data_IF_619050430265
#
_entry.id   IF_619050430265
#
_cell.length_a   1.000
_cell.length_b   1.000
_cell.length_c   1.000
_cell.angle_alpha   90.00
_cell.angle_beta   90.00
_cell.angle_gamma   90.00
#
_symmetry.space_group_name_H-M   'P 1'
#
loop_
_entity.id
_entity.type
_entity.pdbx_description
1 polymer ?
#
# COMPACT_ATOMS: atom_id res chain seq x y z
N UNK A 1 11.64 -19.74 29.69
CA UNK A 1 12.61 -18.34 28.52
C UNK A 1 12.97 -17.23 29.63
N UNK A 2 13.92 -16.75 29.91
CA UNK A 2 14.56 -15.80 30.21
C UNK A 2 13.69 -14.83 29.65
N UNK A 3 14.12 -13.65 30.89
CA UNK A 3 13.19 -12.16 30.29
C UNK A 3 13.51 -11.70 28.70
N UNK A 4 14.72 -12.19 28.50
CA UNK A 4 15.32 -11.61 27.41
C UNK A 4 14.50 -12.46 25.60
N UNK A 5 14.33 -13.46 25.88
CA UNK A 5 13.58 -14.61 25.25
C UNK A 5 12.17 -14.11 25.00
N UNK A 6 11.63 -13.56 26.27
CA UNK A 6 10.10 -13.13 26.50
C UNK A 6 9.97 -11.42 25.75
N UNK A 7 10.80 -10.96 26.22
CA UNK A 7 11.36 -9.55 25.03
C UNK A 7 11.01 -9.41 23.76
N UNK A 8 12.15 -10.57 23.13
CA UNK A 8 12.51 -10.80 21.36
C UNK A 8 11.06 -11.61 21.37
N UNK A 9 10.00 -11.98 21.71
CA UNK A 9 9.07 -12.75 21.35
C UNK A 9 8.08 -11.68 20.96
N UNK A 10 7.49 -10.96 21.69
CA UNK A 10 7.26 -10.13 21.77
C UNK A 10 7.25 -8.43 20.95
N UNK A 11 8.36 -8.45 20.76
CA UNK A 11 9.16 -7.36 19.79
C UNK A 11 8.74 -8.01 18.09
N UNK A 12 9.07 -9.36 18.02
CA UNK A 12 8.49 -10.20 16.97
C UNK A 12 7.07 -10.30 16.31
N UNK A 13 6.60 -10.52 17.79
CA UNK A 13 4.79 -10.07 17.55
C UNK A 13 3.98 -8.78 16.92
N UNK A 14 5.25 -7.85 17.73
CA UNK A 14 4.38 -6.42 17.63
C UNK A 14 5.01 -5.98 16.12
N UNK A 15 6.20 -6.25 15.22
CA UNK A 15 7.00 -6.14 14.20
C UNK A 15 5.99 -7.26 13.01
N UNK A 16 5.31 -8.16 13.44
CA UNK A 16 4.67 -8.96 12.37
C UNK A 16 3.16 -7.92 12.18
N UNK A 17 2.77 -7.68 13.35
CA UNK A 17 1.41 -6.93 13.02
C UNK A 17 1.36 -5.62 12.80
N UNK A 18 2.50 -5.37 12.88
CA UNK A 18 3.14 -3.75 12.11
C UNK A 18 3.08 -4.07 10.64
N UNK A 19 3.68 -4.61 10.05
CA UNK A 19 4.34 -5.68 8.43
C UNK A 19 2.57 -5.40 7.82
N UNK A 20 2.15 -6.26 8.62
CA UNK A 20 0.32 -6.59 8.62
C UNK A 20 -0.40 -5.13 7.94
N UNK A 21 -0.46 -4.43 9.87
CA UNK A 21 -1.49 -2.98 9.30
C UNK A 21 -0.30 -2.08 7.72
N UNK A 22 0.42 -2.53 7.92
CA UNK A 22 1.33 -1.35 6.87
C UNK A 22 1.02 -2.10 4.90
N UNK A 23 0.29 -3.14 5.26
CA UNK A 23 0.67 -3.96 3.86
C UNK A 23 -0.84 -3.76 3.47
N UNK A 24 -1.84 -3.91 5.02
CA UNK A 24 -3.38 -3.80 4.51
C UNK A 24 -3.77 -2.01 4.01
N UNK A 25 -2.71 -0.99 4.96
CA UNK A 25 -3.04 0.31 4.66
C UNK A 25 -2.66 0.66 3.30
N UNK A 26 -1.82 0.46 3.02
CA UNK A 26 -1.03 0.39 1.40
C UNK A 26 -2.17 -0.16 0.32
N UNK A 27 -2.56 -1.48 0.76
CA UNK A 27 -3.49 -1.76 -0.56
C UNK A 27 -5.11 -1.18 -0.21
N UNK A 28 -5.09 -0.90 0.83
CA UNK A 28 -6.66 -0.23 0.80
C UNK A 28 -6.61 1.20 0.05
N UNK A 29 -5.02 1.94 0.51
CA UNK A 29 -5.16 3.18 -0.03
C UNK A 29 -5.24 3.20 -2.34
N UNK A 30 -4.61 1.90 -2.50
CA UNK A 30 -4.49 1.70 -3.92
C UNK A 30 -6.04 1.12 -4.32
N UNK A 31 -6.50 0.16 -3.76
CA UNK A 31 -8.00 0.18 -4.03
C UNK A 31 -9.00 1.11 -4.36
N UNK A 32 -8.91 1.85 -2.87
CA UNK A 32 -9.74 3.50 -2.79
C UNK A 32 -9.52 4.25 -4.50
N UNK A 33 -7.91 4.25 -4.47
CA UNK A 33 -8.05 5.59 -5.81
C UNK A 33 -8.56 4.68 -6.86
N UNK A 34 -8.26 2.70 -7.28
CA UNK A 34 -8.88 2.58 -8.52
C UNK A 34 -10.62 2.21 -8.13
N UNK A 35 -10.92 2.00 -7.50
CA UNK A 35 -13.02 2.23 -6.88
C UNK A 35 -13.11 3.66 -7.42
N UNK A 36 -12.54 4.77 -7.31
CA UNK A 36 -12.89 5.79 -7.57
C UNK A 36 -12.94 6.23 -9.13
N UNK A 37 -11.90 5.43 -9.97
CA UNK A 37 -11.74 5.66 -11.23
C UNK A 37 -12.96 4.49 -12.06
N UNK A 38 -13.38 3.80 -11.40
CA UNK A 38 -14.38 2.97 -11.61
C UNK A 38 -16.26 3.76 -11.33
N UNK A 39 -16.19 4.46 -10.58
CA UNK A 39 -17.05 5.29 -9.67
C UNK A 39 -17.42 6.37 -10.80
N UNK A 40 -16.22 6.86 -11.49
CA UNK A 40 -16.42 8.24 -12.43
C UNK A 40 -16.84 7.85 -13.45
N UNK A 41 -17.41 6.60 -13.87
CA UNK A 41 -17.70 6.69 -15.35
C UNK A 41 -17.47 7.18 -16.68
N UNK A 42 -15.92 6.86 -16.97
CA UNK A 42 -15.13 8.01 -18.23
C UNK A 42 -15.77 7.90 -19.15
N UNK A 43 -15.98 9.20 -19.89
CA UNK A 43 -16.47 9.52 -21.18
C UNK A 43 -16.12 8.55 -22.25
N UNK A 44 -14.90 7.68 -22.49
CA UNK A 44 -14.13 6.91 -22.97
C UNK A 44 -12.94 6.15 -22.73
N UNK A 45 -12.53 5.54 -23.44
CA UNK A 45 -11.18 4.58 -23.29
C UNK A 45 -10.30 5.18 -23.03
N UNK A 46 -9.78 6.57 -23.74
CA UNK A 46 -8.76 7.23 -23.71
C UNK A 46 -8.92 7.81 -21.98
N UNK A 47 -9.82 8.65 -21.49
CA UNK A 47 -9.88 8.88 -20.64
C UNK A 47 -9.79 7.95 -19.13
N UNK A 48 -9.98 7.07 -19.34
CA UNK A 48 -10.07 5.74 -18.59
C UNK A 48 -8.49 5.32 -18.35
N UNK A 49 -7.89 5.39 -19.18
CA UNK A 49 -6.13 5.10 -19.41
C UNK A 49 -5.22 6.08 -18.64
N UNK A 50 -5.62 7.18 -18.96
CA UNK A 50 -5.25 8.34 -18.55
C UNK A 50 -5.33 8.41 -17.09
N UNK A 51 -6.24 7.92 -15.91
CA UNK A 51 -6.50 8.09 -14.65
C UNK A 51 -6.13 6.37 -14.33
N UNK A 52 -5.89 5.35 -14.69
CA UNK A 52 -5.37 4.32 -14.59
C UNK A 52 -3.52 4.46 -14.81
N UNK A 53 -3.48 5.25 -15.96
CA UNK A 53 -1.68 5.76 -15.99
C UNK A 53 -1.36 6.60 -14.74
N UNK A 54 -2.13 7.51 -14.16
CA UNK A 54 -1.77 8.09 -13.14
C UNK A 54 -1.72 7.79 -11.98
N UNK A 55 -2.39 6.73 -11.57
CA UNK A 55 -2.38 5.51 -10.64
C UNK A 55 -1.36 5.15 -10.43
N UNK A 56 -1.05 4.54 -11.97
CA UNK A 56 0.57 3.56 -11.84
C UNK A 56 1.69 4.40 -12.00
N UNK A 57 2.04 5.44 -12.26
CA UNK A 57 3.17 6.72 -11.74
C UNK A 57 3.15 7.10 -10.71
N UNK A 58 1.99 7.21 -9.40
CA UNK A 58 1.78 7.44 -8.37
C UNK A 58 2.52 6.13 -7.70
N UNK A 59 2.07 5.19 -7.99
CA UNK A 59 2.51 3.66 -7.34
C UNK A 59 3.99 3.40 -7.99
N UNK A 60 4.72 3.91 -8.85
CA UNK A 60 5.97 4.04 -8.68
C UNK A 60 7.33 4.95 -8.30
N UNK A 61 6.75 6.33 -7.90
CA UNK A 61 7.21 6.98 -7.32
C UNK A 61 7.06 6.86 -5.57
N UNK A 62 6.54 6.33 -5.14
CA UNK A 62 5.86 5.34 -3.77
C UNK A 62 7.27 4.21 -3.88
N UNK A 63 6.68 3.53 -4.78
CA UNK A 63 8.09 2.37 -5.01
C UNK A 63 9.81 3.01 -4.89
N UNK A 64 9.75 3.95 -5.96
CA UNK A 64 10.92 4.14 -5.96
C UNK A 64 11.30 5.12 -4.55
N UNK A 65 10.39 5.58 -3.79
CA UNK A 65 11.00 6.42 -2.74
C UNK A 65 10.82 5.62 -1.53
N UNK A 66 10.60 4.42 -1.31
CA UNK A 66 10.70 3.25 -0.04
C UNK A 66 12.25 2.38 -0.90
N UNK A 67 12.66 2.62 -1.75
CA UNK A 67 13.71 1.68 -1.97
C UNK A 67 14.61 2.50 -1.83
N UNK A 68 14.50 4.10 -1.42
CA UNK A 68 15.82 4.91 -1.41
C UNK A 68 16.25 5.02 -0.24
N UNK A 69 14.67 4.37 1.03
CA UNK A 69 15.50 4.34 2.18
C UNK A 69 15.68 2.80 2.33
#
# INVERSE_FOLDING_TARGET
MNATDLFIKEYQERFEKKIKENEINLLEHWKTQLDKVIAMRPDGVASMQLQITKISDMMANRIKTLKKE
#
